data_IF_702026053196
#
_entry.id   IF_702026053196
#
_cell.length_a   1.000
_cell.length_b   1.000
_cell.length_c   1.000
_cell.angle_alpha   90.00
_cell.angle_beta   90.00
_cell.angle_gamma   90.00
#
_symmetry.space_group_name_H-M   'P 1'
#
loop_
_entity.id
_entity.type
_entity.pdbx_description
1 polymer ?
#
# COMPACT_ATOMS: atom_id res chain seq x y z
N UNK A 1 -0.69 -22.41 -28.35
CA UNK A 1 -0.44 -21.66 -26.90
C UNK A 1 -0.67 -22.49 -26.13
N UNK A 2 0.98 -22.18 -24.96
CA UNK A 2 0.79 -23.41 -23.88
C UNK A 2 0.04 -23.10 -23.28
N UNK A 3 0.02 -24.37 -22.42
CA UNK A 3 -0.82 -24.75 -20.78
C UNK A 3 0.17 -25.30 -19.85
N UNK A 4 -0.04 -24.82 -18.67
CA UNK A 4 0.83 -25.29 -17.56
C UNK A 4 -0.06 -26.21 -17.10
N UNK A 5 0.45 -27.75 -16.36
CA UNK A 5 0.19 -28.09 -15.90
C UNK A 5 0.46 -28.09 -14.13
N UNK A 6 -0.02 -27.81 -13.37
CA UNK A 6 -0.18 -28.12 -11.74
C UNK A 6 -0.02 -29.07 -11.30
N UNK A 7 0.90 -29.91 -10.26
CA UNK A 7 0.20 -30.76 -9.61
C UNK A 7 -0.47 -30.34 -8.23
N UNK A 8 -1.01 -30.93 -7.57
CA UNK A 8 -1.92 -30.65 -6.66
C UNK A 8 -1.15 -29.79 -5.27
N UNK A 9 -1.54 -28.75 -4.47
CA UNK A 9 -0.93 -27.65 -3.78
C UNK A 9 0.08 -26.54 -4.38
N UNK A 10 0.37 -27.09 -5.78
CA UNK A 10 1.57 -26.30 -6.70
C UNK A 10 1.27 -25.22 -6.79
N UNK A 11 -0.12 -24.90 -6.98
CA UNK A 11 -0.62 -23.67 -7.75
C UNK A 11 -1.14 -22.32 -6.60
N UNK A 12 -1.32 -22.91 -5.20
CA UNK A 12 -1.71 -22.25 -4.04
C UNK A 12 -0.47 -22.16 -3.94
N UNK A 13 0.78 -22.59 -3.68
CA UNK A 13 1.79 -22.80 -2.96
C UNK A 13 2.85 -21.49 -3.91
N UNK A 14 2.80 -21.88 -5.05
CA UNK A 14 3.83 -20.59 -6.28
C UNK A 14 3.13 -19.30 -5.87
N UNK A 15 1.14 -19.15 -6.11
CA UNK A 15 0.73 -18.09 -5.57
C UNK A 15 0.79 -17.11 -3.85
N UNK A 16 1.26 -18.14 -3.21
CA UNK A 16 1.43 -17.31 -1.86
C UNK A 16 2.97 -17.48 -1.18
N UNK A 17 3.95 -17.97 -2.39
CA UNK A 17 4.98 -17.66 -2.09
C UNK A 17 5.35 -16.38 -3.34
N UNK A 18 5.09 -16.00 -4.38
CA UNK A 18 5.53 -14.94 -5.14
C UNK A 18 4.75 -13.82 -4.44
N UNK A 19 3.49 -14.10 -4.02
CA UNK A 19 2.82 -12.95 -2.88
C UNK A 19 3.93 -12.34 -1.85
N UNK A 20 4.59 -13.53 -1.04
CA UNK A 20 4.95 -13.37 -0.22
C UNK A 20 6.28 -12.57 -0.33
N UNK A 21 6.88 -13.47 -1.50
CA UNK A 21 8.23 -12.40 -1.73
C UNK A 21 8.23 -11.07 -2.51
N UNK A 22 7.23 -10.59 -3.01
CA UNK A 22 6.76 -9.05 -3.51
C UNK A 22 6.59 -8.13 -2.74
N UNK A 23 5.20 -8.70 -1.79
CA UNK A 23 4.43 -8.24 -0.73
C UNK A 23 5.26 -8.05 0.81
N UNK A 24 5.99 -9.34 1.02
CA UNK A 24 6.31 -9.63 2.23
C UNK A 24 5.07 -10.32 3.27
N UNK A 25 4.06 -10.23 3.08
CA UNK A 25 2.35 -11.04 3.38
C UNK A 25 2.52 -12.06 2.84
N UNK A 26 2.41 -13.09 4.36
CA UNK A 26 1.98 -14.75 4.09
C UNK A 26 0.47 -14.23 3.41
N UNK A 27 0.35 -15.36 2.83
CA UNK A 27 -1.59 -15.72 2.50
C UNK A 27 -2.08 -17.08 2.56
N UNK A 28 -3.05 -17.26 3.45
CA UNK A 28 -3.50 -18.41 3.56
C UNK A 28 -4.18 -18.60 2.42
N UNK A 29 -4.55 -20.39 2.11
CA UNK A 29 -5.70 -20.35 0.72
C UNK A 29 -7.02 -19.55 1.39
N UNK A 30 -7.62 -19.58 2.00
CA UNK A 30 -8.40 -18.68 2.16
C UNK A 30 -8.53 -17.07 2.18
N UNK A 31 -7.16 -16.71 2.45
CA UNK A 31 -6.64 -15.34 1.78
C UNK A 31 -6.84 -15.21 0.23
N UNK A 32 -5.76 -16.25 -0.47
CA UNK A 32 -6.27 -16.49 -1.53
C UNK A 32 -7.25 -16.17 -2.57
N UNK A 33 -8.33 -17.22 -1.60
CA UNK A 33 -9.64 -16.96 -2.48
C UNK A 33 -10.31 -15.92 -2.25
N UNK A 34 -10.11 -15.52 -1.13
CA UNK A 34 -11.34 -13.98 -1.00
C UNK A 34 -10.36 -12.88 -2.09
N UNK A 35 -9.07 -12.77 -2.39
CA UNK A 35 -8.61 -12.11 -2.71
C UNK A 35 -8.13 -12.14 -4.39
N UNK A 36 -8.70 -13.31 -5.01
CA UNK A 36 -8.67 -13.59 -6.37
C UNK A 36 -10.33 -13.59 -6.83
N UNK A 37 -11.57 -13.23 -5.79
CA UNK A 37 -12.51 -12.81 -5.85
C UNK A 37 -13.57 -13.17 -7.44
N UNK A 38 -13.17 -14.25 -8.03
CA UNK A 38 -13.65 -14.67 -8.85
C UNK A 38 -13.83 -16.17 -8.42
N UNK A 39 -15.20 -16.33 -8.74
CA UNK A 39 -15.54 -17.62 -8.05
C UNK A 39 -14.92 -18.96 -9.43
N UNK A 40 -14.68 -18.23 -10.74
CA UNK A 40 -13.69 -19.22 -11.58
C UNK A 40 -11.84 -19.69 -10.88
N UNK A 41 -11.66 -18.14 -10.64
CA UNK A 41 -10.38 -18.28 -9.40
C UNK A 41 -10.60 -19.02 -8.03
N UNK A 42 -11.63 -19.09 -7.20
CA UNK A 42 -11.89 -19.91 -6.17
C UNK A 42 -12.11 -20.98 -6.23
N UNK A 43 -12.94 -21.48 -7.54
CA UNK A 43 -12.60 -23.19 -8.13
C UNK A 43 -11.64 -23.85 -8.19
N UNK A 44 -10.67 -23.13 -9.11
CA UNK A 44 -9.69 -23.10 -9.24
C UNK A 44 -8.46 -24.16 -8.19
N UNK A 45 -8.64 -22.35 -7.37
CA UNK A 45 -7.31 -22.89 -6.64
C UNK A 45 -7.90 -23.87 -5.62
N UNK A 46 -9.29 -23.77 -5.49
CA UNK A 46 -9.71 -25.60 -4.35
C UNK A 46 -9.39 -26.41 -4.79
N UNK A 47 -10.15 -26.45 -6.64
CA UNK A 47 -9.12 -27.95 -7.07
C UNK A 47 -8.03 -28.46 -7.49
N UNK A 48 -7.48 -27.00 -7.35
CA UNK A 48 -5.59 -27.12 -7.28
C UNK A 48 -5.32 -28.05 -5.87
N UNK A 49 -6.27 -28.06 -4.64
CA UNK A 49 -5.68 -28.45 -3.60
C UNK A 49 -5.77 -30.00 -3.69
N UNK A 50 -6.75 -30.87 -4.21
CA UNK A 50 -6.80 -32.13 -4.31
C UNK A 50 -6.79 -32.39 -5.96
N UNK A 51 -6.07 -31.97 -6.92
CA UNK A 51 -6.25 -32.37 -8.31
C UNK A 51 -5.26 -31.69 -9.27
N UNK A 52 -4.67 -32.69 -10.09
CA UNK A 52 -3.93 -31.64 -10.97
C UNK A 52 -5.38 -30.18 -11.90
N UNK A 53 -4.82 -29.11 -12.13
CA UNK A 53 -5.09 -28.51 -12.92
C UNK A 53 -4.16 -28.20 -13.90
N UNK A 54 -5.14 -27.71 -15.14
CA UNK A 54 -4.23 -27.02 -16.27
C UNK A 54 -4.52 -25.40 -16.25
N UNK A 55 -3.94 -24.80 -16.69
CA UNK A 55 -4.11 -23.47 -16.76
C UNK A 55 -3.29 -23.04 -18.29
N UNK A 56 -3.53 -21.82 -18.68
CA UNK A 56 -3.25 -21.15 -20.07
C UNK A 56 -2.10 -20.43 -19.15
N UNK A 57 -1.05 -20.15 -19.80
CA UNK A 57 0.01 -19.36 -19.07
C UNK A 57 -0.14 -17.85 -18.79
N UNK A 58 -0.96 -17.44 -20.01
CA UNK A 58 -1.55 -16.20 -19.63
C UNK A 58 -2.78 -16.21 -18.45
N UNK A 59 -2.96 -16.95 -18.43
CA UNK A 59 -4.11 -16.70 -17.25
C UNK A 59 -3.45 -17.36 -15.85
N UNK A 60 -2.41 -18.11 -16.11
CA UNK A 60 -1.78 -18.41 -15.08
C UNK A 60 -0.78 -16.29 -14.25
N UNK A 61 -0.84 -15.77 -15.08
CA UNK A 61 0.34 -14.93 -15.08
C UNK A 61 -0.79 -13.32 -14.77
N UNK A 62 -2.30 -13.85 -15.34
CA UNK A 62 -3.18 -12.61 -14.71
C UNK A 62 -3.64 -12.70 -13.04
N UNK A 63 -3.32 -14.63 -12.73
CA UNK A 63 -3.70 -14.30 -11.36
C UNK A 63 -3.06 -13.99 -10.43
N UNK A 64 -1.36 -13.41 -10.92
CA UNK A 64 -0.70 -12.92 -9.74
C UNK A 64 -1.02 -10.98 -9.88
N UNK A 65 -1.52 -10.55 -11.50
CA UNK A 65 -1.38 -9.38 -11.35
C UNK A 65 -2.78 -8.89 -10.30
N UNK A 66 -3.73 -9.82 -10.66
CA UNK A 66 -4.95 -9.74 -9.38
C UNK A 66 -4.63 -9.67 -8.25
N UNK A 67 -3.78 -10.68 -7.72
CA UNK A 67 -3.43 -11.11 -6.54
C UNK A 67 -2.90 -9.92 -5.98
N UNK A 68 -1.53 -9.60 -6.43
CA UNK A 68 -0.68 -8.49 -6.07
C UNK A 68 -1.14 -7.08 -5.73
N UNK A 69 -2.36 -6.43 -7.10
CA UNK A 69 -3.01 -5.61 -6.62
C UNK A 69 -3.56 -5.70 -5.87
N UNK A 70 -4.92 -7.04 -5.05
CA UNK A 70 -5.82 -6.82 -3.82
C UNK A 70 -5.12 -6.81 -2.69
N UNK A 71 -3.99 -7.26 -2.51
CA UNK A 71 -2.92 -7.49 -1.50
C UNK A 71 -2.30 -6.08 -0.83
N UNK A 72 -2.50 -4.94 -2.22
CA UNK A 72 -1.84 -3.59 -2.29
C UNK A 72 -0.92 -3.36 -2.72
N UNK A 73 0.03 -4.64 -2.52
CA UNK A 73 1.56 -4.31 -3.66
C UNK A 73 1.22 -2.95 -4.42
N UNK A 74 0.54 -3.56 -5.65
CA UNK A 74 0.46 -2.40 -6.28
C UNK A 74 -0.53 -1.42 -6.48
N UNK A 75 -0.17 -0.77 -6.99
CA UNK A 75 -1.29 0.95 -7.31
C UNK A 75 -2.42 0.47 -7.85
N UNK A 76 -1.91 -0.30 -9.32
CA UNK A 76 -2.88 -0.65 -9.87
C UNK A 76 -2.43 -1.85 -10.87
N UNK A 77 -3.73 -3.28 -11.10
CA UNK A 77 -3.71 -4.00 -11.69
C UNK A 77 -2.42 -4.17 -12.75
N UNK A 78 -1.65 -5.01 -12.96
CA UNK A 78 -1.03 -5.28 -14.26
C UNK A 78 -1.71 -5.80 -15.50
N UNK A 79 -1.28 -5.25 -16.71
CA UNK A 79 -1.74 -5.88 -18.15
C UNK A 79 -0.76 -6.38 -18.55
N UNK A 80 -0.13 -6.98 -17.98
CA UNK A 80 0.76 -7.79 -18.60
C UNK A 80 1.92 -6.88 -19.72
N UNK A 81 1.66 -5.73 -19.89
CA UNK A 81 2.52 -4.99 -20.84
C UNK A 81 3.97 -4.65 -20.19
N UNK A 82 4.88 -5.23 -20.01
CA UNK A 82 6.10 -4.65 -19.40
C UNK A 82 7.02 -4.20 -20.28
N UNK A 83 6.73 -3.99 -21.72
CA UNK A 83 7.64 -3.49 -22.93
C UNK A 83 6.81 -1.69 -23.03
N UNK A 84 5.60 -1.62 -23.06
CA UNK A 84 4.97 -0.71 -23.72
C UNK A 84 3.95 -1.12 -24.82
N UNK A 85 4.05 -1.94 -25.30
CA UNK A 85 3.72 -2.41 -26.56
C UNK A 85 2.33 -1.81 -26.67
N UNK A 86 1.57 -1.72 -25.94
CA UNK A 86 0.33 -0.82 -26.01
C UNK A 86 0.57 0.64 -26.79
N UNK A 87 1.86 0.92 -26.86
CA UNK A 87 2.45 2.59 -27.07
C UNK A 87 2.21 2.71 -28.41
N UNK A 88 1.96 1.12 -29.29
CA UNK A 88 1.78 1.32 -30.80
C UNK A 88 0.40 1.63 -31.26
N UNK A 89 -0.78 1.35 -30.58
CA UNK A 89 -2.09 1.43 -31.06
C UNK A 89 -1.60 3.21 -30.54
N UNK A 90 -1.32 3.62 -30.00
CA UNK A 90 -1.40 5.06 -29.82
C UNK A 90 -0.75 5.85 -30.42
N UNK A 91 0.45 5.52 -31.79
CA UNK A 91 1.18 6.26 -32.44
C UNK A 91 0.81 5.51 -33.67
N UNK A 92 0.57 4.73 -34.12
CA UNK A 92 0.07 3.67 -35.47
C UNK A 92 -0.31 5.10 -36.51
N UNK A 93 -1.46 5.48 -35.99
CA UNK A 93 -2.24 6.79 -36.97
C UNK A 93 -1.45 7.60 -37.75
N UNK A 94 -1.08 8.11 -36.29
CA UNK A 94 -0.28 9.85 -36.77
C UNK A 94 1.30 9.64 -37.08
N UNK A 95 2.22 8.85 -36.30
CA UNK A 95 3.05 9.42 -35.85
C UNK A 95 4.13 7.79 -35.70
N UNK A 96 3.62 6.92 -36.68
CA UNK A 96 4.23 5.33 -37.13
C UNK A 96 5.86 6.00 -37.31
N UNK A 97 6.25 6.74 -38.10
CA UNK A 97 7.52 6.51 -38.34
C UNK A 97 8.75 7.12 -37.14
N UNK A 98 8.16 7.98 -36.20
CA UNK A 98 8.68 8.42 -34.72
C UNK A 98 8.25 7.50 -33.99
N UNK A 99 7.45 6.95 -34.22
CA UNK A 99 7.59 5.89 -32.75
C UNK A 99 8.43 4.43 -33.33
N UNK A 100 9.01 3.98 -34.60
CA UNK A 100 9.40 2.99 -34.89
C UNK A 100 11.30 3.42 -34.58
N UNK A 101 11.01 5.25 -35.49
CA UNK A 101 12.65 5.63 -35.35
C UNK A 101 12.91 5.74 -33.66
N UNK A 102 11.87 5.85 -32.84
CA UNK A 102 12.63 6.14 -31.36
C UNK A 102 12.73 4.86 -30.55
N UNK A 103 11.79 3.53 -30.93
CA UNK A 103 12.35 2.35 -30.39
C UNK A 103 13.86 1.39 -31.17
N UNK A 104 14.22 2.52 -32.68
CA UNK A 104 15.47 1.87 -33.09
C UNK A 104 16.57 2.49 -31.92
N UNK A 105 16.33 3.73 -31.73
CA UNK A 105 17.27 4.47 -30.79
C UNK A 105 17.61 3.88 -29.84
N UNK A 106 15.97 3.53 -29.18
CA UNK A 106 16.05 2.61 -27.71
C UNK A 106 16.83 1.28 -27.47
N UNK A 107 16.69 0.46 -28.67
CA UNK A 107 17.74 -0.63 -29.24
C UNK A 107 19.18 -0.07 -28.98
N UNK A 108 19.63 0.55 -29.47
CA UNK A 108 20.94 1.32 -30.15
C UNK A 108 21.21 1.66 -28.68
N UNK A 109 20.72 3.03 -27.85
CA UNK A 109 21.06 3.09 -26.58
C UNK A 109 21.20 2.46 -25.62
N UNK A 110 20.29 1.72 -25.02
CA UNK A 110 19.72 1.41 -23.77
C UNK A 110 21.14 0.43 -23.81
N UNK A 111 21.66 -0.51 -24.49
CA UNK A 111 22.87 -0.96 -23.58
C UNK A 111 24.01 -0.39 -23.56
N UNK A 112 24.36 0.46 -23.82
CA UNK A 112 25.03 1.59 -23.61
C UNK A 112 25.06 2.60 -22.91
N UNK A 113 24.30 2.90 -22.30
CA UNK A 113 23.34 3.59 -21.04
C UNK A 113 23.74 2.45 -19.85
N UNK A 114 23.27 0.96 -20.01
CA UNK A 114 23.11 0.01 -18.86
C UNK A 114 25.00 -0.51 -18.79
N UNK A 115 26.06 -0.18 -19.84
CA UNK A 115 27.46 -0.18 -19.60
C UNK A 115 28.08 0.76 -18.92
N UNK A 116 27.69 1.89 -19.00
CA UNK A 116 27.89 3.16 -18.13
C UNK A 116 27.45 2.87 -16.32
N UNK A 117 26.41 3.02 -16.57
CA UNK A 117 25.64 2.39 -15.50
C UNK A 117 26.58 1.33 -14.50
N UNK A 118 27.00 0.37 -15.10
CA UNK A 118 27.66 -0.68 -14.76
C UNK A 118 29.38 0.00 -14.65
N UNK A 119 29.85 0.66 -15.09
CA UNK A 119 31.11 1.06 -14.81
C UNK A 119 31.18 2.22 -13.84
N UNK A 120 30.16 2.90 -13.51
CA UNK A 120 30.17 4.19 -12.76
C UNK A 120 29.45 3.17 -11.64
N UNK A 121 29.32 1.87 -11.55
CA UNK A 121 28.66 1.27 -10.29
C UNK A 121 27.49 1.99 -10.17
N UNK A 122 26.44 2.66 -10.04
CA UNK A 122 25.27 3.18 -10.06
C UNK A 122 24.19 1.95 -10.30
N UNK A 123 23.47 2.13 -9.42
CA UNK A 123 22.28 1.69 -9.63
C UNK A 123 20.83 1.93 -10.24
N UNK A 124 21.08 3.32 -10.98
CA UNK A 124 20.12 3.97 -11.49
C UNK A 124 21.00 4.19 -13.04
N UNK A 125 20.00 3.82 -13.99
CA UNK A 125 20.64 3.64 -15.13
C UNK A 125 19.32 5.58 -15.64
N UNK A 126 20.58 6.00 -16.05
CA UNK A 126 20.30 8.14 -16.49
C UNK A 126 19.76 7.65 -17.88
N UNK A 127 18.55 8.21 -17.79
CA UNK A 127 17.85 8.20 -19.63
C UNK A 127 18.22 9.43 -20.46
N UNK A 128 18.68 10.13 -20.29
CA UNK A 128 19.11 11.81 -20.85
C UNK A 128 19.89 11.52 -22.03
N UNK A 129 20.68 10.51 -22.13
CA UNK A 129 21.31 9.98 -23.38
C UNK A 129 19.92 9.63 -24.33
N UNK A 130 19.35 8.81 -24.00
CA UNK A 130 17.66 8.20 -24.98
C UNK A 130 16.94 9.40 -25.28
N UNK A 131 16.68 10.50 -24.21
CA UNK A 131 15.68 11.45 -24.44
C UNK A 131 16.58 12.85 -25.49
N UNK A 132 17.67 12.80 -25.46
CA UNK A 132 17.95 13.92 -26.24
C UNK A 132 18.21 13.39 -27.36
N UNK A 133 18.81 12.00 -27.71
CA UNK A 133 18.85 11.42 -29.28
C UNK A 133 17.29 11.58 -29.55
N UNK A 134 16.32 11.01 -29.05
CA UNK A 134 14.80 11.09 -29.27
C UNK A 134 14.44 12.51 -29.46
N UNK A 135 14.85 12.92 -29.58
CA UNK A 135 14.18 14.85 -29.38
C UNK A 135 14.75 15.51 -29.98
N UNK A 136 16.44 15.26 -30.26
CA UNK A 136 17.58 15.49 -31.93
C UNK A 136 16.96 15.37 -32.99
N UNK A 137 16.33 13.76 -33.33
CA UNK A 137 15.86 13.03 -34.24
C UNK A 137 14.73 13.39 -34.32
N UNK A 138 13.45 13.36 -33.77
CA UNK A 138 12.00 13.36 -34.17
C UNK A 138 11.74 14.94 -33.26
N UNK A 139 12.12 15.65 -32.83
CA UNK A 139 11.09 16.39 -32.25
C UNK A 139 10.53 16.38 -30.84
N UNK A 140 10.10 17.14 -31.07
CA UNK A 140 8.88 17.04 -29.42
C UNK A 140 8.08 15.52 -29.56
N UNK A 141 7.59 15.41 -30.44
CA UNK A 141 6.42 14.13 -30.74
C UNK A 141 7.89 13.10 -30.46
N UNK A 142 9.38 12.89 -30.48
CA UNK A 142 9.98 11.89 -30.32
C UNK A 142 10.19 11.58 -28.98
N UNK A 143 10.74 12.89 -28.32
CA UNK A 143 10.51 13.09 -26.63
C UNK A 143 9.57 12.49 -26.09
N UNK A 144 8.45 13.20 -25.94
CA UNK A 144 7.24 12.10 -26.11
C UNK A 144 6.92 10.61 -25.91
N UNK A 145 7.31 10.35 -26.79
CA UNK A 145 6.98 8.93 -27.10
C UNK A 145 8.41 8.42 -26.32
N UNK A 146 9.75 8.70 -26.09
CA UNK A 146 10.70 8.46 -25.13
C UNK A 146 10.31 8.41 -23.70
N UNK A 147 9.57 9.17 -23.48
CA UNK A 147 8.90 9.58 -21.77
C UNK A 147 8.41 8.46 -22.00
N UNK A 148 7.65 8.33 -22.32
CA UNK A 148 6.04 7.60 -22.78
C UNK A 148 6.71 5.68 -22.56
N UNK A 149 7.72 5.74 -22.99
CA UNK A 149 8.53 4.46 -23.17
C UNK A 149 8.96 4.20 -22.30
N UNK A 150 10.20 5.09 -21.62
CA UNK A 150 10.54 4.81 -20.56
C UNK A 150 9.57 4.60 -18.99
N UNK A 151 8.73 5.17 -19.06
CA UNK A 151 7.73 4.85 -18.06
C UNK A 151 6.96 3.24 -18.59
N UNK A 152 6.93 3.40 -19.46
CA UNK A 152 6.04 2.00 -19.70
C UNK A 152 7.14 0.89 -19.13
N UNK A 153 8.37 0.79 -19.06
CA UNK A 153 8.91 -0.14 -18.58
C UNK A 153 9.68 -0.28 -17.49
N UNK A 154 9.06 1.03 -16.61
CA UNK A 154 9.62 1.55 -14.61
C UNK A 154 8.21 0.61 -14.68
N UNK A 155 6.86 0.89 -15.16
CA UNK A 155 5.63 -0.09 -14.76
C UNK A 155 5.72 -1.16 -14.57
N UNK A 156 5.95 -1.56 -16.09
CA UNK A 156 6.19 -2.95 -15.96
C UNK A 156 7.22 -3.71 -15.05
N UNK A 157 8.56 -3.41 -14.87
CA UNK A 157 9.40 -3.76 -13.72
C UNK A 157 8.92 -3.40 -12.51
N UNK A 158 8.34 -2.43 -11.89
CA UNK A 158 7.16 -2.14 -10.64
C UNK A 158 6.39 -3.02 -10.71
N UNK A 159 5.30 -3.41 -11.51
CA UNK A 159 3.99 -3.80 -11.50
C UNK A 159 3.98 -5.87 -11.54
N UNK A 160 5.32 -5.79 -12.20
CA UNK A 160 5.27 -7.17 -12.93
C UNK A 160 5.48 -8.11 -11.47
N UNK A 161 4.96 -9.60 -11.70
CA UNK A 161 5.45 -10.49 -10.57
C UNK A 161 6.82 -11.54 -10.86
N UNK A 162 7.26 -11.25 -12.14
CA UNK A 162 8.40 -11.97 -12.74
C UNK A 162 9.82 -10.77 -13.00
N UNK A 163 10.10 -9.86 -12.17
CA UNK A 163 10.65 -9.21 -12.43
C UNK A 163 11.43 -9.06 -10.81
N UNK A 164 13.04 -9.32 -11.12
CA UNK A 164 13.86 -9.16 -9.64
C UNK A 164 13.97 -8.27 -9.12
N UNK A 165 13.23 -7.15 -8.90
CA UNK A 165 13.21 -5.58 -8.67
C UNK A 165 11.87 -5.54 -7.92
N UNK A 166 12.38 -5.14 -6.52
CA UNK A 166 12.36 -5.31 -5.00
C UNK A 166 12.72 -3.75 -4.61
N UNK A 167 11.50 -2.82 -4.40
CA UNK A 167 11.95 -1.59 -3.42
C UNK A 167 12.03 -1.68 -2.13
N UNK A 168 11.45 -3.02 -1.62
CA UNK A 168 11.53 -3.59 -0.36
C UNK A 168 12.28 -4.47 0.24
N UNK A 169 13.19 -5.05 0.20
CA UNK A 169 13.84 -6.35 0.44
C UNK A 169 13.41 -6.75 1.92
N UNK A 170 12.28 -7.73 2.25
CA UNK A 170 11.66 -8.32 3.06
C UNK A 170 12.47 -9.30 3.74
N UNK A 171 12.39 -8.82 5.00
CA UNK A 171 13.94 -10.24 5.86
C UNK A 171 12.08 -11.43 6.14
N UNK A 172 10.95 -11.23 6.63
CA UNK A 172 10.20 -12.00 7.12
C UNK A 172 8.98 -11.16 6.19
N UNK A 173 7.94 -13.07 6.19
CA UNK A 173 7.00 -12.55 5.94
C UNK A 173 6.51 -12.81 7.17
N UNK A 174 5.13 -11.65 6.94
CA UNK A 174 4.08 -11.99 7.73
C UNK A 174 2.52 -12.06 7.87
N UNK A 175 1.65 -12.97 8.49
CA UNK A 175 0.30 -13.51 8.06
C UNK A 175 -0.32 -12.30 8.16
N UNK A 176 -1.40 -11.99 6.96
CA UNK A 176 -2.08 -11.09 6.58
C UNK A 176 -2.99 -10.80 7.77
N UNK A 177 -3.75 -12.26 7.93
CA UNK A 177 -4.69 -12.48 9.04
C UNK A 177 -3.56 -12.03 10.46
N UNK A 178 -2.82 -11.93 10.79
CA UNK A 178 -2.22 -10.77 11.84
C UNK A 178 -2.96 -9.39 12.24
N UNK A 179 -3.21 -8.62 10.93
CA UNK A 179 -4.35 -7.48 10.94
C UNK A 179 -5.39 -7.28 11.57
N UNK A 180 -6.32 -8.61 11.83
CA UNK A 180 -7.70 -8.76 12.03
C UNK A 180 -7.36 -9.27 13.42
N UNK A 181 -6.14 -10.77 13.62
CA UNK A 181 -5.96 -11.20 14.37
C UNK A 181 -5.26 -10.52 15.85
N UNK A 182 -4.91 -9.59 15.90
CA UNK A 182 -3.83 -8.87 16.40
C UNK A 182 -2.18 -9.54 16.13
N UNK A 183 -1.50 -8.96 16.43
CA UNK A 183 0.27 -9.89 16.26
C UNK A 183 0.96 -8.98 17.42
N UNK A 184 1.84 -9.32 18.37
CA UNK A 184 2.98 -9.11 19.05
C UNK A 184 4.31 -8.81 18.16
N UNK A 185 4.54 -9.42 16.69
CA UNK A 185 5.70 -8.78 15.99
C UNK A 185 5.81 -7.35 15.79
N UNK A 186 6.92 -7.05 16.00
CA UNK A 186 7.23 -5.66 15.94
C UNK A 186 7.30 -5.12 14.04
N UNK A 187 6.85 -3.98 13.45
CA UNK A 187 6.81 -4.03 12.30
C UNK A 187 7.93 -4.03 11.81
N UNK A 188 8.42 -4.41 10.54
CA UNK A 188 10.06 -4.11 9.89
C UNK A 188 10.23 -2.92 8.98
N UNK A 189 8.75 -2.27 8.81
CA UNK A 189 8.70 -0.83 7.77
C UNK A 189 7.89 -0.07 8.70
N UNK A 190 7.96 0.65 9.51
CA UNK A 190 7.19 1.58 10.13
C UNK A 190 7.31 1.55 11.51
N UNK A 191 7.07 2.30 12.92
CA UNK A 191 7.15 2.35 13.86
C UNK A 191 6.17 2.01 14.74
N UNK A 192 5.15 1.67 14.27
CA UNK A 192 3.74 1.29 15.27
C UNK A 192 3.06 0.44 14.54
N UNK A 193 2.88 0.45 13.41
CA UNK A 193 2.33 -0.62 12.28
C UNK A 193 2.87 -0.76 11.36
N UNK A 194 3.19 -1.91 10.58
CA UNK A 194 3.93 -2.59 9.46
C UNK A 194 3.14 -2.01 8.34
N UNK A 195 3.95 -1.73 7.34
CA UNK A 195 3.69 -0.99 6.08
C UNK A 195 2.81 -1.88 4.74
N UNK A 196 2.99 -3.25 5.22
CA UNK A 196 2.63 -4.27 5.04
C UNK A 196 0.44 -4.34 4.43
N UNK A 197 0.92 -3.84 6.22
CA UNK A 197 -0.95 -4.12 6.37
C UNK A 197 -1.54 -2.24 6.05
N UNK A 198 -0.86 -1.32 6.06
CA UNK A 198 -1.00 -0.25 5.86
C UNK A 198 -1.90 0.01 3.74
N UNK A 199 -0.44 -0.67 3.11
CA UNK A 199 -0.74 -1.13 1.85
C UNK A 199 -1.98 -1.85 1.31
N UNK A 200 -1.76 -2.75 2.30
CA UNK A 200 -3.25 -3.89 1.89
C UNK A 200 -4.75 -2.76 2.68
N UNK A 201 -4.72 -2.21 3.55
CA UNK A 201 -5.68 -1.66 4.02
C UNK A 201 -6.57 -0.42 3.37
N UNK A 202 -5.50 0.47 2.34
CA UNK A 202 -6.04 1.18 1.40
C UNK A 202 -6.34 0.73 0.47
N UNK A 203 -6.35 -0.97 -0.35
CA UNK A 203 -7.47 -1.15 -1.11
C UNK A 203 -8.46 -1.64 -0.72
N UNK A 204 -8.31 -2.00 0.42
CA UNK A 204 -9.63 -2.54 1.77
C UNK A 204 -10.24 -1.79 2.82
N UNK A 205 -10.46 -0.87 2.46
CA UNK A 205 -11.33 0.39 3.62
C UNK A 205 -12.01 -0.16 4.07
N UNK A 206 -13.18 -1.16 3.84
CA UNK A 206 -14.55 -1.63 4.37
C UNK A 206 -13.60 -2.52 5.30
N UNK A 207 -12.61 -2.63 5.20
CA UNK A 207 -12.47 -3.86 6.22
C UNK A 207 -11.83 -3.34 7.47
N UNK A 208 -11.66 -1.88 7.42
CA UNK A 208 -11.49 -1.11 8.55
C UNK A 208 -12.06 -1.39 9.95
N UNK A 209 -13.43 -1.67 10.35
CA UNK A 209 -14.16 -2.27 11.05
C UNK A 209 -13.73 -3.51 11.42
N UNK A 210 -13.10 -4.63 11.09
CA UNK A 210 -12.57 -5.75 10.94
C UNK A 210 -11.29 -6.13 11.72
N UNK A 211 -10.48 -5.11 11.60
CA UNK A 211 -9.02 -4.86 12.27
C UNK A 211 -8.98 -5.06 13.68
N UNK A 212 -7.72 -5.87 13.91
CA UNK A 212 -7.89 -6.20 15.70
C UNK A 212 -7.75 -4.43 16.19
N UNK A 213 -8.51 -4.53 17.06
CA UNK A 213 -8.43 -2.97 17.94
C UNK A 213 -7.25 -2.19 18.22
N UNK A 214 -6.44 -3.48 18.43
CA UNK A 214 -4.70 -2.69 18.96
C UNK A 214 -4.20 -2.26 17.75
N UNK A 215 -4.52 -3.20 16.30
CA UNK A 215 -4.12 -2.60 15.26
C UNK A 215 -4.36 -1.20 14.50
N UNK A 216 -5.55 -0.91 15.04
CA UNK A 216 -6.15 0.49 14.83
C UNK A 216 -5.43 1.38 15.38
N UNK A 217 -5.13 1.25 16.64
CA UNK A 217 -4.38 2.07 17.55
C UNK A 217 -3.03 2.32 16.68
N UNK A 218 -2.47 1.53 16.82
CA UNK A 218 -0.99 1.64 16.13
C UNK A 218 -1.13 1.88 14.80
N UNK A 219 -1.76 1.91 13.64
CA UNK A 219 -2.40 2.66 12.63
C UNK A 219 -2.36 4.09 13.07
N UNK A 220 -3.22 4.75 14.12
CA UNK A 220 -3.22 6.28 14.82
C UNK A 220 -2.35 6.40 14.84
N UNK A 221 -1.36 6.12 15.94
CA UNK A 221 0.31 6.16 16.53
C UNK A 221 1.20 6.59 15.31
N UNK A 222 1.16 5.42 14.28
CA UNK A 222 2.29 5.57 13.00
C UNK A 222 1.85 7.03 12.53
N UNK A 223 0.41 7.31 11.96
CA UNK A 223 -0.14 8.13 10.94
C UNK A 223 0.24 9.37 12.22
N UNK A 224 0.27 9.69 13.25
CA UNK A 224 1.05 10.99 13.92
C UNK A 224 2.71 11.24 14.04
N UNK A 225 2.82 9.94 13.83
CA UNK A 225 4.66 9.31 14.04
C UNK A 225 5.19 10.30 12.88
N UNK A 226 4.34 10.06 11.42
CA UNK A 226 4.84 10.06 10.23
C UNK A 226 4.25 11.40 9.68
N UNK A 227 3.88 12.38 10.56
CA UNK A 227 3.35 13.75 10.60
C UNK A 227 4.34 14.74 11.35
N UNK A 228 5.34 13.62 12.27
CA UNK A 228 6.55 14.63 13.08
C UNK A 228 6.39 14.75 14.00
N UNK A 229 5.04 14.03 14.59
CA UNK A 229 4.98 14.40 16.10
C UNK A 229 5.66 13.19 16.94
N UNK A 230 5.88 13.52 18.07
CA UNK A 230 6.37 12.74 19.30
C UNK A 230 5.81 11.80 19.55
N UNK A 231 5.27 10.79 19.87
CA UNK A 231 4.05 9.78 19.72
C UNK A 231 4.17 8.64 20.81
N UNK A 232 3.62 8.69 21.71
CA UNK A 232 3.41 7.29 22.61
C UNK A 232 2.10 6.49 22.69
N UNK A 233 2.23 5.28 22.25
CA UNK A 233 1.23 4.26 22.26
C UNK A 233 0.87 3.38 23.41
N UNK A 234 -0.28 3.87 24.38
CA UNK A 234 -0.72 3.27 25.60
C UNK A 234 -0.39 1.92 25.33
N UNK A 235 -0.62 0.79 27.16
CA UNK A 235 -0.43 -0.25 26.88
C UNK A 235 -1.62 -1.18 26.26
N UNK A 236 -2.40 -0.66 26.06
CA UNK A 236 -3.61 -1.29 25.20
C UNK A 236 -4.76 -1.95 26.50
N UNK A 237 -4.13 -2.09 27.46
CA UNK A 237 -5.25 -2.05 28.62
C UNK A 237 -5.15 -1.71 29.88
N UNK A 238 -5.94 -1.55 30.50
CA UNK A 238 -5.98 -0.06 31.68
C UNK A 238 -5.69 1.10 31.48
N UNK A 239 -5.92 1.50 30.35
CA UNK A 239 -5.42 2.83 29.56
C UNK A 239 -6.34 3.91 30.05
N UNK A 240 -7.52 3.68 31.30
CA UNK A 240 -8.19 5.03 31.28
C UNK A 240 -8.84 5.61 30.25
N UNK A 241 -9.07 4.36 28.78
CA UNK A 241 -9.59 5.37 27.63
C UNK A 241 -8.40 6.35 26.76
N UNK A 242 -7.22 6.17 27.26
CA UNK A 242 -6.41 7.03 26.57
C UNK A 242 -5.68 5.77 25.49
N UNK A 243 -5.60 6.27 24.72
CA UNK A 243 -5.21 4.76 23.70
C UNK A 243 -3.69 5.47 22.82
N UNK A 244 -3.71 6.82 22.18
CA UNK A 244 -2.31 7.36 22.24
C UNK A 244 -2.41 8.62 22.90
N UNK A 245 -0.97 9.16 23.38
CA UNK A 245 -0.73 10.35 23.27
C UNK A 245 0.26 11.20 22.44
N UNK A 246 0.04 12.44 21.99
CA UNK A 246 0.49 12.73 21.04
C UNK A 246 1.53 14.11 21.46
N UNK A 247 2.47 14.50 21.17
CA UNK A 247 3.17 15.83 21.64
C UNK A 247 4.12 16.16 20.40
N UNK A 248 4.26 17.68 20.36
CA UNK A 248 4.69 18.64 18.93
C UNK A 248 6.37 18.05 19.41
N UNK A 249 7.10 18.01 18.07
CA UNK A 249 8.53 17.45 18.36
C UNK A 249 9.25 18.76 18.96
N UNK A 250 8.84 19.91 19.29
CA UNK A 250 9.68 20.74 19.90
C UNK A 250 9.03 20.52 21.27
N UNK A 251 8.21 20.08 21.77
CA UNK A 251 8.14 20.20 23.37
C UNK A 251 8.93 19.58 24.13
N UNK A 252 9.19 20.04 25.48
CA UNK A 252 9.80 19.53 26.42
C UNK A 252 9.43 17.95 26.81
N UNK A 253 10.11 17.09 27.26
CA UNK A 253 9.85 15.79 27.64
C UNK A 253 8.92 15.69 29.03
N UNK A 254 8.58 16.78 29.46
CA UNK A 254 8.23 17.30 31.19
C UNK A 254 6.64 17.75 30.38
N UNK A 255 6.39 18.20 29.04
CA UNK A 255 5.42 18.90 28.97
C UNK A 255 4.06 18.02 29.11
N UNK A 256 3.08 18.32 28.99
CA UNK A 256 1.66 17.66 28.91
C UNK A 256 1.28 17.43 27.47
N UNK A 257 0.37 15.88 27.59
CA UNK A 257 0.40 15.71 25.76
C UNK A 257 -0.22 17.13 24.81
N UNK A 258 0.05 17.12 24.15
CA UNK A 258 -0.57 18.30 23.03
C UNK A 258 -2.19 17.54 22.56
N UNK A 259 -1.88 16.61 22.20
CA UNK A 259 -3.15 15.56 21.83
C UNK A 259 -3.26 13.97 22.62
N UNK A 260 -4.58 13.76 23.20
CA UNK A 260 -4.98 12.64 23.34
C UNK A 260 -6.11 12.28 22.49
N UNK A 261 -6.16 10.93 22.06
CA UNK A 261 -6.43 9.97 21.16
C UNK A 261 -7.17 8.73 21.69
N UNK A 262 -8.79 8.79 21.64
CA UNK A 262 -9.07 7.50 21.94
C UNK A 262 -9.67 7.14 20.43
N UNK A 263 -9.20 5.77 20.26
CA UNK A 263 -9.89 4.78 18.79
C UNK A 263 -11.02 4.05 19.21
N UNK A 264 -11.80 4.05 18.62
CA UNK A 264 -13.41 3.26 18.52
C UNK A 264 -13.30 2.73 16.94
N UNK A 265 -12.80 1.49 16.92
CA UNK A 265 -12.99 0.95 15.80
C UNK A 265 -14.72 -0.51 16.22
N UNK A 266 -15.58 0.52 15.50
CA UNK A 266 -17.02 0.32 15.36
C UNK A 266 -17.76 0.10 14.02
N UNK A 267 -18.82 -0.41 14.13
CA UNK A 267 -19.21 -0.11 12.60
C UNK A 267 -20.89 0.82 13.19
N UNK A 268 -20.95 0.85 14.34
CA UNK A 268 -22.27 1.63 14.73
C UNK A 268 -21.44 2.94 15.22
N UNK A 269 -22.22 4.05 15.10
CA UNK A 269 -21.74 5.49 15.63
C UNK A 269 -21.27 5.65 16.96
N UNK A 270 -20.40 6.11 17.45
CA UNK A 270 -19.69 7.02 18.76
C UNK A 270 -20.87 7.92 19.03
N UNK A 271 -21.40 7.61 20.51
CA UNK A 271 -22.12 7.59 21.25
C UNK A 271 -21.76 9.13 21.98
N UNK A 272 -22.38 10.00 22.64
CA UNK A 272 -22.20 11.15 23.71
C UNK A 272 -21.28 10.73 24.75
N UNK A 273 -21.42 9.57 25.65
CA UNK A 273 -20.98 8.87 26.81
C UNK A 273 -19.01 8.87 26.10
N UNK A 274 -18.82 8.54 25.24
CA UNK A 274 -17.50 8.37 24.85
C UNK A 274 -16.70 9.77 24.56
N UNK A 275 -17.41 11.18 24.04
CA UNK A 275 -17.59 12.31 24.00
C UNK A 275 -17.12 12.87 25.78
N UNK A 276 -17.90 12.68 26.53
CA UNK A 276 -17.77 13.06 27.68
C UNK A 276 -16.45 12.40 28.89
N UNK A 277 -16.40 10.95 28.72
CA UNK A 277 -15.17 10.27 29.19
C UNK A 277 -13.70 11.12 28.18
N UNK A 278 -13.76 10.77 26.81
CA UNK A 278 -12.69 11.78 26.55
C UNK A 278 -12.00 13.05 27.18
N UNK A 279 -13.32 13.89 27.25
CA UNK A 279 -13.08 15.38 28.01
C UNK A 279 -12.81 14.79 29.29
N UNK A 280 -13.10 14.41 30.33
CA UNK A 280 -12.22 13.91 31.54
C UNK A 280 -11.11 13.61 31.30
N UNK A 281 -10.65 12.78 30.50
CA UNK A 281 -9.51 12.74 30.41
C UNK A 281 -8.40 13.64 29.99
N UNK A 282 -8.82 14.23 28.90
CA UNK A 282 -8.28 15.55 28.44
C UNK A 282 -7.97 16.94 29.53
N UNK A 283 -8.74 16.53 30.79
CA UNK A 283 -8.68 17.83 31.73
C UNK A 283 -7.75 16.99 32.67
N UNK A 284 -7.56 15.46 33.08
CA UNK A 284 -6.73 15.10 33.60
C UNK A 284 -5.72 14.87 33.34
N UNK A 285 -5.31 14.54 32.02
CA UNK A 285 -3.52 14.51 31.31
C UNK A 285 -3.53 15.89 31.32
N UNK A 286 -4.05 16.62 31.52
CA UNK A 286 -3.71 18.56 30.75
C UNK A 286 -3.39 18.68 29.53
N UNK A 287 -3.94 17.69 28.47
CA UNK A 287 -3.88 18.09 27.15
C UNK A 287 -4.57 19.32 26.29
N UNK A 288 -4.06 19.57 25.37
CA UNK A 288 -4.62 20.94 24.76
C UNK A 288 -6.52 20.11 24.15
N UNK A 289 -6.17 19.11 23.26
CA UNK A 289 -7.24 18.66 22.62
C UNK A 289 -7.32 17.24 23.23
N UNK A 290 -8.65 16.48 22.76
CA UNK A 290 -9.00 15.13 22.66
C UNK A 290 -9.82 14.66 20.99
N UNK A 291 -8.99 13.48 21.09
CA UNK A 291 -9.12 13.08 19.52
C UNK A 291 -9.91 12.16 19.63
N UNK A 292 -11.74 11.75 18.52
CA UNK A 292 -12.12 10.41 18.51
C UNK A 292 -11.63 9.93 17.07
N UNK A 293 -11.27 9.05 17.14
CA UNK A 293 -10.44 8.31 16.48
C UNK A 293 -11.36 7.38 15.87
N UNK A 294 -12.47 7.23 14.56
CA UNK A 294 -13.46 5.80 14.38
C UNK A 294 -13.55 5.68 13.16
N UNK A 295 -13.56 3.90 12.90
CA UNK A 295 -13.88 3.39 11.79
C UNK A 295 -15.52 3.83 11.45
N UNK A 296 -16.25 4.32 11.82
CA UNK A 296 -17.73 4.91 11.80
C UNK A 296 -17.81 6.21 11.60
N UNK A 297 -18.23 7.06 12.09
CA UNK A 297 -18.61 8.15 12.63
C UNK A 297 -19.29 8.73 13.96
N UNK A 298 -19.12 9.40 14.53
CA UNK A 298 -19.87 10.27 15.65
C UNK A 298 -21.61 10.71 15.55
N UNK A 299 -22.08 10.02 16.25
CA UNK A 299 -23.76 10.38 16.58
C UNK A 299 -24.14 11.90 16.34
N UNK A 300 -24.95 12.56 15.67
CA UNK A 300 -25.55 13.63 15.99
C UNK A 300 -25.68 14.09 17.12
N UNK A 301 -25.98 13.98 18.37
CA UNK A 301 -25.70 13.69 19.50
C UNK A 301 -24.84 14.19 20.16
N UNK A 302 -23.71 13.20 19.90
CA UNK A 302 -22.01 13.49 20.32
C UNK A 302 -21.97 14.89 19.88
N UNK A 303 -21.44 15.35 18.46
CA UNK A 303 -21.19 16.11 18.12
C UNK A 303 -22.12 17.66 18.42
N UNK A 304 -23.26 17.37 18.24
CA UNK A 304 -24.07 18.76 19.67
C UNK A 304 -23.59 18.60 20.75
N UNK A 305 -22.73 18.05 21.45
CA UNK A 305 -22.53 18.00 22.98
C UNK A 305 -21.38 18.41 22.93
N UNK A 306 -20.06 18.10 21.79
CA UNK A 306 -19.00 18.64 21.65
C UNK A 306 -18.73 20.33 21.48
N UNK A 307 -19.57 20.62 20.37
CA UNK A 307 -20.35 22.15 20.31
C UNK A 307 -20.93 23.08 21.24
N UNK A 308 -21.89 22.46 22.07
CA UNK A 308 -22.64 22.82 23.10
C UNK A 308 -21.99 23.36 24.40
N UNK A 309 -21.15 22.40 24.31
CA UNK A 309 -20.19 22.58 25.92
C UNK A 309 -18.95 22.82 25.57
N UNK A 310 -18.73 23.25 24.19
CA UNK A 310 -17.38 23.85 24.20
C UNK A 310 -15.92 22.76 24.26
N UNK A 311 -16.48 21.29 24.47
CA UNK A 311 -15.19 20.58 24.68
C UNK A 311 -14.32 20.94 23.75
N UNK A 312 -13.08 20.69 23.93
CA UNK A 312 -11.90 20.62 22.82
C UNK A 312 -11.47 19.33 22.24
N UNK A 313 -12.51 19.04 21.79
CA UNK A 313 -12.60 17.52 20.86
C UNK A 313 -12.57 17.53 19.37
N UNK A 314 -11.74 17.04 18.95
CA UNK A 314 -11.90 16.76 17.10
C UNK A 314 -12.21 15.25 17.05
N UNK A 315 -12.73 15.14 15.77
CA UNK A 315 -13.11 13.65 15.23
C UNK A 315 -11.67 13.28 14.29
N UNK A 316 -11.86 11.95 14.07
CA UNK A 316 -11.47 11.17 12.82
C UNK A 316 -12.40 10.35 12.18
N UNK A 317 -13.71 10.41 11.49
CA UNK A 317 -14.26 9.61 11.08
C UNK A 317 -13.64 8.43 10.36
N UNK A 318 -14.17 7.34 9.52
CA UNK A 318 -13.74 6.79 8.29
C UNK A 318 -13.11 7.57 7.06
N UNK A 319 -13.71 8.73 6.87
CA UNK A 319 -12.95 9.53 5.46
C UNK A 319 -11.90 9.51 5.91
N UNK A 320 -11.73 10.04 7.30
CA UNK A 320 -10.04 11.01 7.43
C UNK A 320 -8.93 9.99 7.88
N UNK A 321 -9.66 8.70 8.34
CA UNK A 321 -8.82 7.68 8.00
C UNK A 321 -8.79 7.05 6.77
N UNK A 322 -9.31 6.79 5.57
CA UNK A 322 -8.99 6.88 4.52
C UNK A 322 -8.00 7.86 3.76
N UNK A 323 -7.75 9.50 4.23
CA UNK A 323 -6.82 10.20 3.66
C UNK A 323 -5.73 9.64 4.42
N UNK A 324 -5.75 9.07 5.85
CA UNK A 324 -4.33 9.03 6.10
C UNK A 324 -3.67 7.75 5.70
N UNK A 325 -5.01 6.50 5.27
CA UNK A 325 -3.91 5.54 4.48
C UNK A 325 -3.82 5.67 3.07
N UNK A 326 -4.32 6.51 2.31
CA UNK A 326 -3.33 6.90 0.89
C UNK A 326 -2.43 8.07 1.19
N UNK A 327 -2.17 8.32 2.32
CA UNK A 327 -0.68 8.93 2.62
C UNK A 327 0.37 8.48 3.02
N UNK A 328 -0.15 7.40 3.60
CA UNK A 328 0.76 6.19 4.10
C UNK A 328 1.61 5.45 3.34
N UNK A 329 0.29 5.19 2.53
CA UNK A 329 0.84 3.64 1.34
C UNK A 329 2.09 4.16 0.77
N UNK A 330 2.79 3.63 0.59
CA UNK A 330 3.59 2.91 -0.34
C UNK A 330 3.69 1.94 -1.33
N UNK A 331 2.90 2.03 -1.93
CA UNK A 331 2.35 0.60 -2.80
C UNK A 331 4.10 -0.18 -3.58
N UNK A 332 4.65 -0.99 -3.78
CA UNK A 332 5.88 -1.68 -4.57
C UNK A 332 7.25 -0.72 -4.06
N UNK A 333 6.81 0.46 -2.93
CA UNK A 333 8.46 1.62 -3.33
C UNK A 333 8.22 1.69 -1.95
N UNK A 334 9.65 1.55 -1.98
CA UNK A 334 10.27 1.80 -0.78
C UNK A 334 10.26 3.71 0.13
N UNK A 335 10.05 3.42 1.18
CA UNK A 335 10.04 4.76 1.82
C UNK A 335 10.72 6.25 1.04
N UNK A 336 10.96 5.65 -0.29
CA UNK A 336 11.40 7.41 -0.85
C UNK A 336 10.85 7.66 -1.42
N UNK A 337 10.34 8.95 -1.52
CA UNK A 337 9.56 10.46 -1.97
C UNK A 337 10.63 10.83 -2.43
N UNK A 338 10.42 10.61 -3.91
CA UNK A 338 10.73 11.60 -4.66
C UNK A 338 10.71 13.28 -4.07
#
# INVERSE_FOLDING_TARGET
MGGMIFAPQVLADNLSETAGYKSGLALSLEDLCTHLDSPHDTELILASEASHVRLRSEAYDELFYRLLHRIGHTAEQFNGDIAGVGLYHKYRDEYLVEYLGVLDLFVKIMPKMMARTREAGSKSIDPSPFLEASAKAFGKVGLSIAIEKIEAIDRGQRLSPHTGLRYVEWNSRVPLADIFKGSNKPPELGKFIDQRFIDYLQSHEERLPEMHWRKFEELTAEFFHREGFRVELGPGTNDDGVDVRIWKASDPETSNPHLIAQCKRQKVKVEKVVVKGLYADVTHEGADYGLIVTTSELSPGARTVISTRGYPIKEIDRRGISTWLRKLRTPGTGIVRV
#
